data_IF_338176665450
#
_entry.id   IF_338176665450
#
_cell.length_a   1.000
_cell.length_b   1.000
_cell.length_c   1.000
_cell.angle_alpha   90.00
_cell.angle_beta   90.00
_cell.angle_gamma   90.00
#
_symmetry.space_group_name_H-M   'P 1'
#
loop_
_entity.id
_entity.type
_entity.pdbx_description
1 polymer ?
#
# COMPACT_ATOMS: atom_id res chain seq x y z
N UNK A 1 -4.14 23.86 1.61
CA UNK A 1 -4.71 22.47 1.24
C UNK A 1 -3.35 22.09 0.20
N UNK A 2 -2.41 21.44 0.26
CA UNK A 2 -1.59 20.78 -0.76
C UNK A 2 -2.45 19.17 -1.30
N UNK A 3 -1.92 19.99 -2.84
CA UNK A 3 -2.10 18.31 -3.25
C UNK A 3 -2.01 16.91 -3.28
N UNK A 4 -2.31 16.09 -2.35
CA UNK A 4 -2.02 14.19 -2.54
C UNK A 4 -2.27 14.29 -3.74
N UNK A 5 -1.20 13.74 -4.47
CA UNK A 5 -0.91 12.81 -5.79
C UNK A 5 -1.01 11.46 -5.72
N UNK A 6 -1.92 11.17 -6.14
CA UNK A 6 -1.87 9.46 -6.28
C UNK A 6 -0.89 8.28 -7.13
N UNK A 7 -0.74 7.63 -6.55
CA UNK A 7 0.15 6.79 -7.71
C UNK A 7 -0.32 5.85 -7.86
N UNK A 8 -0.19 5.82 -9.40
CA UNK A 8 -0.57 4.85 -10.56
C UNK A 8 0.32 3.94 -10.91
N UNK A 9 0.10 3.17 -9.87
CA UNK A 9 1.03 1.55 -9.59
C UNK A 9 0.41 0.46 -9.55
N UNK A 10 1.17 -0.26 -10.18
CA UNK A 10 0.26 -1.62 -10.43
C UNK A 10 0.07 -1.90 -9.21
N UNK A 11 -1.69 -2.44 -9.06
CA UNK A 11 -2.23 -2.92 -8.27
C UNK A 11 -1.98 -4.38 -7.77
N UNK A 12 -1.22 -5.24 -8.67
CA UNK A 12 -0.84 -6.81 -8.27
C UNK A 12 0.92 -6.31 -8.16
N UNK A 13 1.32 -5.72 -8.13
CA UNK A 13 2.35 -5.49 -7.56
C UNK A 13 2.62 -5.10 -5.51
N UNK A 14 1.27 -4.48 -5.01
CA UNK A 14 1.06 -4.32 -4.14
C UNK A 14 1.22 -5.55 -3.13
N UNK A 15 0.03 -6.35 -3.82
CA UNK A 15 -0.48 -7.38 -3.50
C UNK A 15 0.70 -8.82 -3.84
N UNK A 16 1.72 -8.24 -4.31
CA UNK A 16 2.95 -9.18 -4.48
C UNK A 16 3.84 -9.05 -3.37
N UNK A 17 4.12 -7.56 -3.02
CA UNK A 17 4.71 -7.00 -2.18
C UNK A 17 4.61 -7.37 -0.56
N UNK A 18 3.15 -7.73 -0.85
CA UNK A 18 2.82 -7.75 0.88
C UNK A 18 2.86 -8.98 0.96
N UNK A 19 2.82 -10.47 0.00
CA UNK A 19 2.31 -11.40 0.15
C UNK A 19 4.24 -12.18 0.38
N UNK A 20 4.86 -11.58 -0.55
CA UNK A 20 6.53 -12.16 -0.18
C UNK A 20 7.23 -11.53 1.17
N UNK A 21 6.60 -10.49 1.88
CA UNK A 21 7.24 -9.86 3.02
C UNK A 21 6.46 -11.16 4.29
N UNK A 22 5.05 -11.48 3.67
CA UNK A 22 4.72 -12.78 4.69
C UNK A 22 3.51 -11.40 5.33
N UNK A 23 2.99 -10.57 4.96
CA UNK A 23 1.96 -9.96 5.92
C UNK A 23 0.77 -10.16 5.45
N UNK A 24 0.00 -9.98 6.51
CA UNK A 24 -1.68 -10.08 6.39
C UNK A 24 -2.18 -9.01 5.72
N UNK A 25 -3.31 -8.74 5.38
CA UNK A 25 -3.67 -7.03 4.91
C UNK A 25 -3.70 -6.05 5.94
N UNK A 26 -4.76 -6.40 7.37
CA UNK A 26 -4.35 -6.09 8.28
C UNK A 26 -3.02 -5.33 8.88
N UNK A 27 -1.93 -5.97 9.05
CA UNK A 27 -0.76 -5.82 9.06
C UNK A 27 0.05 -4.41 8.26
N UNK A 28 -0.39 -5.05 7.57
CA UNK A 28 0.26 -4.57 6.32
C UNK A 28 -0.38 -2.92 6.14
N UNK A 29 -1.91 -2.66 6.30
CA UNK A 29 -2.67 -1.73 6.06
C UNK A 29 -2.03 -0.56 7.25
N UNK A 30 -1.75 -1.48 8.87
CA UNK A 30 -1.78 -0.41 9.50
C UNK A 30 -0.22 0.28 9.69
N UNK A 31 0.83 -0.35 9.21
CA UNK A 31 2.49 -0.53 8.65
C UNK A 31 2.32 0.92 7.94
N UNK A 32 1.19 0.50 6.94
CA UNK A 32 0.78 1.49 5.91
C UNK A 32 0.54 2.95 5.97
N UNK A 33 -0.16 2.88 7.27
CA UNK A 33 -0.91 3.94 7.60
C UNK A 33 -2.71 4.28 6.95
N UNK A 34 -2.93 2.95 6.25
CA UNK A 34 -4.46 2.98 6.28
C UNK A 34 -5.20 2.29 6.55
N UNK A 35 -6.46 1.65 6.29
CA UNK A 35 -7.59 1.16 6.68
C UNK A 35 -7.19 -0.09 5.24
N UNK A 36 -7.86 -1.65 6.17
CA UNK A 36 -7.48 -3.08 6.01
C UNK A 36 -8.46 -2.90 4.39
N UNK A 37 -9.20 -2.79 4.24
CA UNK A 37 -10.62 -2.34 3.50
C UNK A 37 -9.98 -1.39 1.79
N UNK A 38 -9.61 0.16 2.58
CA UNK A 38 -8.49 0.51 1.60
C UNK A 38 -7.45 0.34 1.21
N UNK A 39 -6.61 -1.06 1.72
CA UNK A 39 -5.16 -1.63 0.93
C UNK A 39 -6.08 -2.47 0.27
N UNK A 40 -7.04 -3.34 0.47
CA UNK A 40 -7.85 -4.71 -0.51
C UNK A 40 -8.23 -3.97 -1.46
N UNK A 41 -9.14 -2.39 -1.75
CA UNK A 41 -9.61 -1.96 -2.99
C UNK A 41 -8.34 -1.38 -3.90
N UNK A 42 -6.46 -0.92 -3.38
CA UNK A 42 -5.74 -0.57 -3.91
C UNK A 42 -5.17 -1.94 -4.47
N UNK A 43 -5.09 -2.83 -4.09
CA UNK A 43 -4.97 -4.77 -4.62
C UNK A 43 -5.45 -5.22 -5.20
N UNK A 44 -7.16 -4.58 -5.95
CA UNK A 44 -8.18 -5.03 -6.64
C UNK A 44 -7.95 -4.16 -7.64
N UNK A 45 -7.44 -2.70 -7.48
CA UNK A 45 -7.02 -1.85 -8.72
C UNK A 45 -8.51 -1.08 -8.86
N UNK A 46 -9.01 -0.78 -7.60
CA UNK A 46 -10.48 -0.21 -7.77
C UNK A 46 -9.95 1.55 -6.77
N UNK A 47 -9.20 1.17 -6.22
CA UNK A 47 -8.65 2.57 -5.36
C UNK A 47 -6.97 2.79 -5.66
N UNK A 48 -6.76 3.79 -5.45
CA UNK A 48 -4.83 4.48 -5.60
C UNK A 48 -4.10 4.64 -4.06
N UNK A 49 -3.13 4.04 -3.70
CA UNK A 49 -2.56 5.18 -3.11
C UNK A 49 -1.92 6.01 -3.17
N UNK A 50 -1.61 7.47 -2.70
CA UNK A 50 -1.42 8.58 -2.49
C UNK A 50 0.15 8.19 -2.72
N UNK A 51 0.96 9.15 -3.04
CA UNK A 51 2.43 9.11 -3.45
C UNK A 51 2.89 8.74 -1.74
N UNK A 52 2.62 9.60 -0.77
CA UNK A 52 2.98 9.81 0.52
C UNK A 52 2.80 7.96 1.15
N UNK A 53 1.21 7.40 1.32
CA UNK A 53 1.27 6.03 1.05
C UNK A 53 2.40 4.94 0.60
N UNK A 54 2.24 5.06 -0.69
CA UNK A 54 2.90 4.18 -1.36
C UNK A 54 4.35 4.59 -0.56
N UNK A 55 5.29 5.55 -0.19
CA UNK A 55 6.04 5.70 0.01
C UNK A 55 6.65 4.64 1.29
N UNK A 56 5.72 4.96 2.23
CA UNK A 56 5.33 4.46 3.55
C UNK A 56 5.08 2.81 3.54
N UNK A 57 4.72 2.12 2.47
CA UNK A 57 4.62 0.69 2.03
C UNK A 57 5.55 0.30 1.36
N UNK A 58 6.77 0.98 0.22
CA UNK A 58 8.32 0.46 0.22
C UNK A 58 9.00 1.06 1.33
N UNK A 59 8.98 2.08 2.34
CA UNK A 59 9.77 2.02 3.65
C UNK A 59 9.90 1.15 4.48
N UNK A 60 8.25 0.42 4.88
CA UNK A 60 8.52 -0.90 5.60
C UNK A 60 8.74 -2.14 4.88
N UNK A 61 8.91 -2.08 3.54
CA UNK A 61 9.32 -3.68 3.09
C UNK A 61 10.69 -3.05 2.77
N UNK A 62 11.86 -2.51 3.54
CA UNK A 62 12.93 -2.39 3.47
C UNK A 62 13.86 -2.34 5.30
N UNK A 63 12.97 -2.80 6.17
CA UNK A 63 13.40 -2.71 7.42
C UNK A 63 13.97 -4.17 7.26
N UNK A 64 15.35 -4.67 7.12
CA UNK A 64 16.61 -5.95 7.60
C UNK A 64 16.04 -5.63 9.18
#
# INVERSE_FOLDING_TARGET
MGKRPLAHINSEMLEWARRERGYDIVTAAKKIGITPEKLKYCEEGEEQLTLHQLRNAAWVAISY
#
